data_IF_813730183365
#
_entry.id   IF_813730183365
#
_cell.length_a   1.000
_cell.length_b   1.000
_cell.length_c   1.000
_cell.angle_alpha   90.00
_cell.angle_beta   90.00
_cell.angle_gamma   90.00
#
_symmetry.space_group_name_H-M   'P 1'
#
loop_
_entity.id
_entity.type
_entity.pdbx_description
1 polymer ?
#
# COMPACT_ATOMS: atom_id res chain seq x y z
N UNK A 1 13.32 -5.64 -17.72
CA UNK A 1 13.16 -7.46 -17.18
C UNK A 1 11.06 -7.40 -16.81
N UNK A 2 10.80 -8.13 -17.48
CA UNK A 2 9.05 -8.14 -17.35
C UNK A 2 9.05 -9.41 -16.29
N UNK A 3 8.74 -9.01 -15.22
CA UNK A 3 8.51 -10.34 -14.36
C UNK A 3 7.41 -10.98 -14.75
N UNK A 4 7.10 -12.19 -14.78
CA UNK A 4 6.07 -12.95 -14.74
C UNK A 4 4.91 -13.27 -13.66
N UNK A 5 4.03 -12.90 -14.42
CA UNK A 5 2.92 -12.53 -12.89
C UNK A 5 2.75 -13.77 -12.23
N UNK A 6 2.66 -13.90 -11.00
CA UNK A 6 2.35 -15.13 -10.23
C UNK A 6 1.67 -15.91 -10.59
N UNK A 7 1.41 -17.41 -10.71
CA UNK A 7 0.70 -18.10 -11.18
C UNK A 7 -0.08 -18.55 -9.99
N UNK A 8 -1.61 -18.58 -9.94
CA UNK A 8 -1.90 -18.77 -8.63
C UNK A 8 -2.81 -20.22 -9.24
N UNK A 9 -2.96 -20.99 -8.53
CA UNK A 9 -3.55 -22.28 -8.35
C UNK A 9 -4.61 -22.54 -7.29
N UNK A 10 -5.61 -23.28 -7.89
CA UNK A 10 -7.00 -23.33 -6.20
C UNK A 10 -7.20 -24.94 -7.12
N UNK A 11 -7.36 -25.54 -5.89
CA UNK A 11 -7.47 -26.73 -6.08
C UNK A 11 -8.81 -27.38 -4.69
N UNK A 12 -9.51 -28.15 -4.83
CA UNK A 12 -10.21 -28.42 -6.30
C UNK A 12 -10.43 -27.20 -7.19
N UNK A 13 -11.22 -27.32 -8.52
CA UNK A 13 -10.85 -26.60 -9.53
C UNK A 13 -12.43 -25.95 -8.98
N UNK A 14 -12.97 -24.53 -8.76
CA UNK A 14 -13.82 -24.32 -8.10
C UNK A 14 -14.93 -24.37 -9.14
N UNK A 15 -16.30 -24.40 -8.77
CA UNK A 15 -17.58 -24.09 -9.41
C UNK A 15 -17.50 -22.92 -9.57
N UNK A 16 -18.25 -22.35 -10.83
CA UNK A 16 -18.78 -20.65 -11.36
C UNK A 16 -18.76 -20.01 -10.34
N UNK A 17 -20.17 -20.70 -9.22
CA UNK A 17 -20.71 -19.70 -8.41
C UNK A 17 -19.48 -19.44 -7.00
N UNK A 18 -18.60 -20.66 -6.94
CA UNK A 18 -17.55 -20.69 -6.14
C UNK A 18 -16.32 -19.54 -6.56
N UNK A 19 -15.97 -19.24 -8.10
CA UNK A 19 -15.31 -18.62 -7.85
C UNK A 19 -15.88 -17.03 -8.54
N UNK A 20 -16.87 -17.25 -8.84
CA UNK A 20 -17.73 -15.33 -8.00
C UNK A 20 -17.68 -15.47 -7.02
N UNK A 21 -17.93 -16.02 -5.55
CA UNK A 21 -17.86 -16.00 -4.50
C UNK A 21 -16.25 -15.28 -3.99
N UNK A 22 -15.47 -16.06 -4.72
CA UNK A 22 -13.83 -15.98 -4.38
C UNK A 22 -13.55 -14.22 -4.98
N UNK A 23 -14.01 -14.28 -6.21
CA UNK A 23 -13.17 -13.14 -6.97
C UNK A 23 -14.30 -11.60 -6.31
N UNK A 24 -15.40 -11.98 -5.51
CA UNK A 24 -15.83 -10.81 -5.03
C UNK A 24 -15.29 -10.37 -3.54
N UNK A 25 -14.89 -12.11 -2.77
CA UNK A 25 -14.74 -11.55 -1.29
C UNK A 25 -13.02 -10.61 -2.05
N UNK A 26 -12.20 -10.90 -2.93
CA UNK A 26 -11.23 -10.65 -3.46
C UNK A 26 -10.77 -8.57 -3.65
N UNK A 27 -12.07 -8.52 -4.24
CA UNK A 27 -12.63 -7.09 -4.78
C UNK A 27 -13.09 -6.11 -3.32
N UNK A 28 -13.88 -6.67 -2.54
CA UNK A 28 -14.03 -6.01 -1.41
C UNK A 28 -13.26 -6.04 -0.08
N UNK A 29 -12.39 -7.15 -0.05
CA UNK A 29 -11.12 -6.62 1.23
C UNK A 29 -9.83 -6.00 0.56
N UNK A 30 -9.41 -6.19 -0.97
CA UNK A 30 -8.56 -5.27 -1.09
C UNK A 30 -8.40 -3.65 -0.62
N UNK A 31 -7.14 -3.70 0.02
CA UNK A 31 -7.17 -1.81 0.23
C UNK A 31 -7.25 -1.09 -0.96
N UNK A 32 -8.17 -0.56 -0.85
CA UNK A 32 -8.92 1.29 -1.53
C UNK A 32 -7.66 1.78 -1.21
N UNK A 33 -7.02 2.03 -2.42
CA UNK A 33 -5.65 3.43 -2.48
C UNK A 33 -6.71 4.61 -2.13
N UNK A 34 -6.65 5.16 -1.17
CA UNK A 34 -7.25 6.42 -0.69
C UNK A 34 -5.70 7.33 -0.69
N UNK A 35 -6.10 8.18 -1.96
CA UNK A 35 -5.46 9.27 -2.10
C UNK A 35 -5.41 10.46 -0.84
N UNK A 36 -4.37 10.02 0.24
CA UNK A 36 -4.31 11.18 1.14
C UNK A 36 -3.61 12.20 0.51
N UNK A 37 -4.53 13.56 0.77
CA UNK A 37 -3.46 14.26 0.39
C UNK A 37 -3.22 14.98 2.17
N UNK A 38 -1.86 14.98 1.90
CA UNK A 38 -1.02 14.90 3.37
C UNK A 38 -1.22 16.24 3.66
N UNK A 39 -2.12 16.23 4.93
CA UNK A 39 -2.13 17.54 5.72
C UNK A 39 -0.50 16.90 6.62
N UNK A 40 0.66 17.30 6.46
CA UNK A 40 1.09 16.43 7.48
C UNK A 40 1.32 17.04 8.97
N UNK A 41 1.10 16.55 9.66
CA UNK A 41 0.79 16.99 11.19
C UNK A 41 1.98 16.79 11.60
N UNK A 42 2.81 17.97 12.19
CA UNK A 42 4.20 18.25 13.02
C UNK A 42 4.14 17.13 14.06
N UNK A 43 5.21 16.23 14.02
CA UNK A 43 5.18 15.02 14.94
C UNK A 43 5.60 16.05 16.24
N UNK A 44 4.66 15.36 16.95
CA UNK A 44 4.58 15.81 18.23
C UNK A 44 5.08 15.36 19.57
N UNK A 45 5.99 14.16 19.07
CA UNK A 45 6.72 12.93 19.66
C UNK A 45 8.51 13.33 19.95
N UNK A 46 8.81 13.50 21.33
CA UNK A 46 10.38 13.82 21.41
C UNK A 46 10.82 12.94 22.59
N UNK A 47 12.14 12.15 22.19
CA UNK A 47 12.72 11.50 22.65
C UNK A 47 13.79 12.13 22.97
N UNK A 48 14.85 12.21 24.23
CA UNK A 48 16.09 13.19 24.40
C UNK A 48 16.02 14.48 23.45
N UNK A 49 14.99 14.99 23.39
CA UNK A 49 14.52 15.99 22.87
C UNK A 49 15.03 16.47 21.51
N UNK A 50 15.09 14.89 20.68
CA UNK A 50 15.29 15.22 19.09
C UNK A 50 14.12 14.54 18.77
N UNK A 51 13.64 15.25 17.77
CA UNK A 51 12.35 14.99 16.67
C UNK A 51 12.63 14.06 15.70
N UNK A 52 11.81 13.03 15.64
CA UNK A 52 11.63 11.69 15.23
C UNK A 52 10.77 12.42 13.85
N UNK A 53 11.31 13.70 13.30
CA UNK A 53 10.41 13.84 12.06
C UNK A 53 11.41 13.39 10.74
N UNK A 54 10.41 12.81 9.72
CA UNK A 54 10.99 12.84 8.83
C UNK A 54 11.69 13.96 8.02
N UNK A 55 13.55 13.71 7.43
CA UNK A 55 13.76 14.92 6.88
C UNK A 55 13.17 15.11 5.08
N UNK A 56 12.57 16.35 5.51
CA UNK A 56 12.33 16.75 3.82
C UNK A 56 13.15 17.10 3.30
N UNK A 57 13.04 16.14 2.27
CA UNK A 57 14.43 16.01 0.66
C UNK A 57 14.10 17.56 0.49
N UNK A 58 15.42 18.30 1.41
CA UNK A 58 15.79 19.23 0.96
C UNK A 58 16.57 19.08 -1.27
N UNK A 59 15.76 19.87 -2.08
CA UNK A 59 16.36 19.82 -3.29
C UNK A 59 17.26 20.59 -3.30
N UNK A 60 18.05 20.48 -3.15
CA UNK A 60 19.19 21.45 -3.69
C UNK A 60 19.35 21.43 -4.50
N UNK A 61 19.01 23.12 -5.26
CA UNK A 61 19.56 23.77 -6.54
C UNK A 61 21.03 23.72 -6.28
N UNK A 62 21.87 22.68 -7.20
CA UNK A 62 23.16 23.33 -7.51
C UNK A 62 23.25 24.24 -8.74
N UNK A 63 23.79 24.98 -8.48
CA UNK A 63 24.14 25.62 -9.83
C UNK A 63 25.35 25.14 -10.71
#
# INVERSE_FOLDING_TARGET
MSEAAPKVLVTPEPTLEEAVAIAAAIEVTRPRAVLLVEDTPESRWRFSGRWWSRPVPTRRSRP
#
